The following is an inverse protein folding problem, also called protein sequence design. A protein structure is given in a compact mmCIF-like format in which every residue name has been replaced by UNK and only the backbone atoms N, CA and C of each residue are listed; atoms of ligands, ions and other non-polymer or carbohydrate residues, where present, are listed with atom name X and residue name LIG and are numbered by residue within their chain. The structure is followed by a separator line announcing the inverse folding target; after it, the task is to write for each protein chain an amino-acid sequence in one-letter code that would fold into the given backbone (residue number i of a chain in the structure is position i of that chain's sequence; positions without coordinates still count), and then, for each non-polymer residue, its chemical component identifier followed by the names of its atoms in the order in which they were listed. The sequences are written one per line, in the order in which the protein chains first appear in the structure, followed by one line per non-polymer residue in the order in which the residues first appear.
data_IF_773414956422
#
_entry.id   IF_773414956422
#
_cell.length_a   1.000
_cell.length_b   1.000
_cell.length_c   1.000
_cell.angle_alpha   90.00
_cell.angle_beta   90.00
_cell.angle_gamma   90.00
#
_symmetry.space_group_name_H-M   'P 1'
#
loop_
_entity.id
_entity.type
_entity.pdbx_description
1 polymer ?
#
# COMPACT_ATOMS: atom_id res chain seq x y z
N UNK A 1 18.23 23.08 36.59
CA UNK A 1 17.94 22.42 35.69
C UNK A 1 18.90 20.81 36.37
N UNK A 2 17.64 19.95 36.24
CA UNK A 2 19.11 18.39 36.19
C UNK A 2 19.25 17.97 34.81
N UNK A 3 20.23 18.15 34.62
CA UNK A 3 21.38 18.07 33.65
C UNK A 3 21.09 16.44 33.16
N UNK A 4 21.21 15.31 33.96
CA UNK A 4 20.88 13.93 33.09
C UNK A 4 19.57 14.11 32.48
N UNK A 5 18.47 14.38 33.50
CA UNK A 5 16.87 14.50 32.71
C UNK A 5 17.28 15.52 31.39
N UNK A 6 17.73 16.24 31.01
CA UNK A 6 17.77 16.94 30.49
C UNK A 6 18.74 16.46 28.84
N UNK A 7 19.61 15.48 28.99
CA UNK A 7 20.08 14.34 28.02
C UNK A 7 19.57 13.68 27.74
N UNK A 8 18.68 12.40 28.63
CA UNK A 8 18.21 11.63 28.35
C UNK A 8 17.26 12.24 27.39
N UNK A 9 16.18 13.36 27.63
CA UNK A 9 15.32 13.91 26.59
C UNK A 9 15.62 14.14 25.58
N UNK A 10 17.33 15.04 25.14
CA UNK A 10 17.83 15.07 23.91
C UNK A 10 17.91 14.07 23.18
N UNK A 11 18.50 13.16 23.87
CA UNK A 11 18.55 12.06 23.22
C UNK A 11 17.38 11.01 22.93
N UNK A 12 16.11 11.08 23.18
CA UNK A 12 14.55 10.73 22.74
C UNK A 12 14.53 11.39 21.66
N UNK A 13 14.49 12.77 21.46
CA UNK A 13 14.43 13.97 20.50
C UNK A 13 14.95 13.43 18.86
N UNK A 14 16.33 13.12 19.39
CA UNK A 14 17.51 12.61 18.38
C UNK A 14 16.88 11.52 17.75
N UNK A 15 16.71 10.73 18.71
CA UNK A 15 16.02 9.02 18.44
C UNK A 15 14.80 9.13 17.33
N UNK A 16 13.26 9.71 18.18
CA UNK A 16 12.49 10.01 17.24
C UNK A 16 12.83 10.63 15.59
N UNK A 17 13.22 11.57 15.66
CA UNK A 17 13.73 12.15 14.44
C UNK A 17 14.21 10.65 13.45
N UNK A 18 15.60 9.91 13.94
CA UNK A 18 16.05 9.45 13.43
C UNK A 18 15.13 8.23 13.11
N UNK A 19 14.40 7.99 13.97
CA UNK A 19 13.49 7.11 13.18
C UNK A 19 12.26 7.30 12.26
N UNK A 20 11.85 8.46 12.14
CA UNK A 20 11.03 9.11 11.12
C UNK A 20 11.70 9.21 9.75
N UNK A 21 12.85 9.04 9.95
CA UNK A 21 14.09 9.27 8.99
C UNK A 21 13.92 7.80 7.90
N UNK A 22 14.50 7.19 8.98
CA UNK A 22 14.27 5.55 8.68
C UNK A 22 12.89 4.94 8.47
N UNK A 23 11.72 5.41 8.70
CA UNK A 23 10.60 5.04 8.36
C UNK A 23 10.28 5.81 6.57
N UNK A 24 10.78 6.61 6.52
CA UNK A 24 10.63 7.08 5.37
C UNK A 24 11.89 6.35 4.19
N UNK A 25 12.46 5.98 4.30
CA UNK A 25 13.53 4.89 3.81
C UNK A 25 12.77 3.45 3.56
N UNK A 26 11.72 3.28 4.83
CA UNK A 26 11.52 2.00 4.36
C UNK A 26 10.46 2.38 4.00
N UNK A 27 9.40 3.36 3.37
CA UNK A 27 8.45 3.37 2.80
C UNK A 27 9.20 3.34 1.19
N UNK A 28 10.54 4.21 0.80
CA UNK A 28 10.55 4.58 -0.11
C UNK A 28 10.97 3.02 -0.89
N UNK A 29 11.82 2.15 0.14
CA UNK A 29 12.19 0.84 -0.41
C UNK A 29 10.90 0.02 -0.77
N UNK A 30 9.82 0.32 0.05
CA UNK A 30 8.39 -0.58 -0.04
C UNK A 30 7.98 -0.16 -1.52
N UNK A 31 8.10 1.35 -1.72
CA UNK A 31 7.79 2.05 -3.34
C UNK A 31 8.26 1.27 -4.31
N UNK A 32 9.85 1.42 -4.17
CA UNK A 32 10.55 0.80 -5.37
C UNK A 32 10.79 -1.00 -5.09
N UNK A 33 10.20 -1.44 -4.29
CA UNK A 33 9.91 -2.81 -3.99
C UNK A 33 11.90 -3.28 -3.87
N UNK A 34 12.10 -2.40 -3.25
CA UNK A 34 13.61 -2.98 -2.70
C UNK A 34 14.33 -3.91 -1.90
N UNK A 35 13.17 -4.05 -0.52
CA UNK A 35 13.42 -5.64 0.42
C UNK A 35 13.35 -6.21 -0.43
N UNK A 36 12.28 -6.81 -1.54
CA UNK A 36 12.08 -7.92 -2.29
C UNK A 36 13.23 -7.82 -3.27
N UNK A 37 13.77 -6.69 -4.46
CA UNK A 37 14.79 -6.32 -4.83
C UNK A 37 16.12 -6.98 -4.72
N UNK A 38 16.42 -7.14 -3.34
CA UNK A 38 17.61 -7.59 -2.52
C UNK A 38 17.80 -8.73 -2.28
N UNK A 39 17.08 -9.66 -3.15
CA UNK A 39 16.87 -10.95 -3.69
C UNK A 39 16.67 -10.88 -4.75
N UNK A 40 16.76 -9.50 -5.71
CA UNK A 40 16.88 -10.33 -6.91
C UNK A 40 16.74 -8.14 -7.64
N UNK A 41 17.86 -7.96 -7.69
CA UNK A 41 18.47 -6.56 -8.80
C UNK A 41 17.49 -5.65 -9.17
N UNK A 42 17.02 -4.49 -8.37
CA UNK A 42 16.68 -3.76 -8.66
C UNK A 42 16.85 -2.93 -9.34
N UNK A 43 16.18 -2.42 -10.38
CA UNK A 43 16.77 -0.88 -11.20
C UNK A 43 16.69 0.20 -11.01
N UNK A 44 17.72 0.21 -9.97
CA UNK A 44 18.31 1.61 -9.26
C UNK A 44 19.67 1.96 -9.57
N UNK A 45 19.90 3.02 -9.62
CA UNK A 45 21.47 3.61 -9.63
C UNK A 45 22.56 2.61 -8.38
N UNK A 46 23.60 2.44 -8.75
CA UNK A 46 24.13 1.49 -7.37
C UNK A 46 24.39 2.79 -5.86
N UNK A 47 24.54 3.73 -6.65
CA UNK A 47 24.84 5.02 -5.49
C UNK A 47 23.23 5.03 -4.71
N UNK A 48 22.70 5.16 -5.27
CA UNK A 48 20.84 5.04 -4.28
C UNK A 48 21.02 4.00 -3.54
N UNK A 49 21.39 2.82 -4.08
CA UNK A 49 20.99 1.52 -3.54
C UNK A 49 22.10 1.17 -2.39
N UNK A 50 23.65 1.90 -2.63
CA UNK A 50 24.37 1.55 -1.73
C UNK A 50 23.78 2.33 0.33
N UNK A 51 23.69 4.00 -0.95
CA UNK A 51 23.44 4.96 0.72
C UNK A 51 21.83 4.40 1.16
N UNK A 52 21.10 4.30 0.47
CA UNK A 52 19.92 3.19 1.11
C UNK A 52 20.03 2.36 1.74
N UNK A 53 20.53 1.08 1.46
CA UNK A 53 21.46 0.14 2.22
C UNK A 53 22.21 0.42 3.77
N UNK A 54 23.22 1.24 3.43
CA UNK A 54 23.90 1.91 4.50
C UNK A 54 23.12 2.30 5.91
N UNK A 55 21.44 2.95 5.30
CA UNK A 55 20.95 3.43 5.62
C UNK A 55 19.71 2.42 6.42
N UNK A 56 19.53 1.90 5.93
CA UNK A 56 18.60 0.68 6.68
C UNK A 56 19.67 -0.78 7.56
N UNK A 57 20.94 -0.29 7.17
CA UNK A 57 21.90 -1.22 8.08
C UNK A 57 21.73 -0.71 9.64
N UNK A 58 22.11 0.89 9.40
CA UNK A 58 22.16 1.84 10.42
C UNK A 58 20.65 1.73 11.32
N UNK A 59 19.71 1.82 10.77
CA UNK A 59 18.69 1.38 11.41
C UNK A 59 17.63 -0.15 11.85
N UNK A 60 18.56 -0.79 11.45
CA UNK A 60 18.79 -2.31 12.00
C UNK A 60 17.72 -2.71 11.02
N UNK A 61 17.49 -2.52 9.79
CA UNK A 61 16.08 -3.53 9.19
C UNK A 61 17.14 -4.49 7.91
N UNK A 62 18.23 -4.29 7.90
CA UNK A 62 18.87 -5.19 7.32
C UNK A 62 20.16 -5.38 8.27
N UNK A 63 20.96 -6.37 7.84
CA UNK A 63 22.55 -6.94 8.61
C UNK A 63 23.16 -6.37 7.34
N UNK A 64 24.38 -5.89 8.02
CA UNK A 64 25.91 -5.61 6.71
C UNK A 64 27.07 -6.33 7.77
N UNK A 65 27.70 -7.04 6.60
CA UNK A 65 28.69 -7.68 6.72
C UNK A 65 30.18 -7.22 6.54
N UNK A 66 30.62 -6.75 7.54
CA UNK A 66 32.12 -5.54 7.07
C UNK A 66 33.29 -6.56 6.34
N UNK A 67 33.03 -7.61 6.46
CA UNK A 67 34.42 -8.84 6.06
C UNK A 67 34.09 -8.35 4.09
N UNK A 68 32.42 -8.87 4.10
CA UNK A 68 32.29 -9.12 2.59
C UNK A 68 31.73 -7.54 1.47
N UNK A 69 31.62 -6.76 2.60
CA UNK A 69 30.42 -5.40 2.43
C UNK A 69 29.53 -6.01 1.95
N UNK A 70 28.62 -7.00 2.02
CA UNK A 70 27.81 -7.31 1.92
C UNK A 70 26.48 -7.23 2.77
N UNK A 71 24.88 -6.86 1.94
CA UNK A 71 23.90 -6.92 2.86
C UNK A 71 23.10 -7.60 2.75
N UNK A 72 22.01 -7.97 3.77
CA UNK A 72 21.14 -9.42 4.05
C UNK A 72 19.96 -9.15 4.81
N UNK A 73 19.06 -9.68 3.75
CA UNK A 73 17.62 -8.95 4.78
C UNK A 73 17.40 -10.41 5.46
N UNK A 74 17.50 -10.28 6.90
CA UNK A 74 17.01 -11.47 7.73
C UNK A 74 15.81 -12.25 7.61
N UNK A 75 15.84 -13.31 7.07
CA UNK A 75 14.35 -14.26 7.91
C UNK A 75 13.61 -13.74 8.68
N UNK A 76 13.61 -13.43 9.29
CA UNK A 76 12.75 -12.61 10.59
C UNK A 76 12.23 -11.35 10.64
N UNK A 77 13.02 -10.43 9.52
CA UNK A 77 12.39 -9.15 9.03
C UNK A 77 11.84 -9.05 7.95
N UNK A 78 11.94 -10.43 6.88
CA UNK A 78 11.29 -10.50 5.49
C UNK A 78 9.93 -10.69 5.82
N UNK A 79 9.40 -11.27 6.00
CA UNK A 79 7.94 -11.55 6.56
C UNK A 79 6.73 -10.08 7.04
N UNK A 80 7.80 -9.15 7.69
CA UNK A 80 7.26 -8.05 7.87
C UNK A 80 7.34 -6.85 6.77
N UNK A 81 8.18 -7.63 5.80
CA UNK A 81 8.32 -6.64 4.93
C UNK A 81 8.14 -6.46 3.55
N UNK A 82 8.28 -7.90 3.07
CA UNK A 82 8.23 -8.44 1.89
C UNK A 82 6.59 -9.42 1.03
N UNK A 83 6.50 -9.84 2.32
CA UNK A 83 4.84 -11.06 2.06
C UNK A 83 3.71 -10.02 2.49
N UNK A 84 3.27 -9.22 1.08
CA UNK A 84 1.80 -8.86 1.44
C UNK A 84 0.50 -9.45 2.16
N UNK A 85 0.71 -10.81 1.60
CA UNK A 85 -0.36 -12.26 2.50
C UNK A 85 -0.05 -12.27 3.38
N UNK A 86 1.07 -12.08 4.37
CA UNK A 86 1.46 -12.16 5.45
C UNK A 86 0.08 -11.29 6.54
N UNK A 87 -0.65 -11.79 7.96
CA UNK A 87 -1.00 -10.50 8.54
C UNK A 87 -0.17 -9.66 9.10
N UNK A 88 1.02 -10.29 9.11
CA UNK A 88 2.46 -9.07 10.06
C UNK A 88 3.15 -8.84 9.26
N UNK A 89 2.40 -8.40 7.81
CA UNK A 89 2.99 -7.68 6.97
C UNK A 89 3.06 -5.85 7.23
N UNK A 90 3.85 -5.72 7.51
CA UNK A 90 3.59 -4.34 8.57
C UNK A 90 4.34 -2.87 7.31
N UNK A 91 4.95 -3.14 6.30
CA UNK A 91 5.60 -2.29 5.61
C UNK A 91 4.88 -1.43 4.98
N UNK A 92 3.40 -1.89 4.80
CA UNK A 92 2.45 -1.09 4.28
C UNK A 92 1.77 0.10 4.88
N UNK A 93 1.79 -0.26 6.31
CA UNK A 93 2.00 1.48 7.65
C UNK A 93 2.57 2.01 7.17
N UNK A 94 3.90 2.03 6.38
CA UNK A 94 4.44 3.31 6.49
C UNK A 94 4.09 4.25 5.37
N UNK A 95 2.84 3.73 4.22
CA UNK A 95 2.44 4.35 3.05
C UNK A 95 1.60 5.72 3.58
N UNK A 96 0.82 5.50 4.89
CA UNK A 96 0.09 6.85 5.36
C UNK A 96 1.36 7.78 6.08
N UNK A 97 2.14 7.39 6.13
CA UNK A 97 3.11 8.16 6.85
C UNK A 97 2.85 10.35 6.07
N UNK A 98 3.03 10.01 4.78
CA UNK A 98 3.48 11.27 4.15
C UNK A 98 1.89 12.13 4.23
N UNK A 99 0.52 11.51 4.15
CA UNK A 99 -0.35 11.80 4.25
C UNK A 99 -0.71 12.36 5.54
N UNK A 100 0.22 12.01 6.56
CA UNK A 100 -0.22 12.14 7.94
C UNK A 100 0.65 13.42 8.53
N UNK A 101 1.82 13.57 8.11
CA UNK A 101 2.67 14.53 8.25
C UNK A 101 2.10 15.80 7.52
N UNK A 102 1.94 15.67 6.22
CA UNK A 102 0.81 16.68 5.30
C UNK A 102 0.49 17.61 6.01
N UNK A 103 -0.60 16.78 6.99
CA UNK A 103 -2.23 17.38 7.27
C UNK A 103 -1.25 18.04 8.55
N UNK A 104 -0.84 18.42 8.64
CA UNK A 104 0.00 19.49 9.91
C UNK A 104 -0.66 20.56 9.66
N UNK A 105 -0.54 21.69 8.37
CA UNK A 105 -0.20 22.37 7.92
C UNK A 105 -2.25 22.99 8.10
N UNK A 106 -2.82 21.99 7.74
CA UNK A 106 -4.09 22.08 8.10
C UNK A 106 -4.64 21.38 9.51
N UNK A 107 -4.01 20.92 10.32
CA UNK A 107 -4.42 20.48 11.89
C UNK A 107 -3.95 22.15 12.63
N UNK A 108 -2.92 22.61 11.82
CA UNK A 108 -2.85 23.84 12.92
C UNK A 108 -3.78 25.17 12.96
N UNK A 109 -4.83 25.26 12.03
CA UNK A 109 -5.74 26.27 12.10
C UNK A 109 -7.03 25.74 12.99
N UNK A 110 -7.18 24.16 12.83
CA UNK A 110 -8.15 23.65 12.92
C UNK A 110 -7.58 23.48 14.65
N UNK A 111 -6.99 23.26 15.28
CA UNK A 111 -6.17 23.55 16.99
C UNK A 111 -7.17 24.68 17.43
N UNK A 112 -6.66 25.91 16.76
CA UNK A 112 -6.84 26.98 17.06
C UNK A 112 -8.84 27.29 17.08
N UNK A 113 -9.36 26.87 16.04
CA UNK A 113 -10.71 26.86 16.27
C UNK A 113 -11.51 26.47 16.35
N UNK A 114 -11.22 24.34 17.42
CA UNK A 114 -11.71 23.76 17.23
C UNK A 114 -12.30 23.04 16.20
N UNK A 115 -11.93 23.31 14.92
CA UNK A 115 -12.63 22.26 13.67
C UNK A 115 -11.78 21.39 13.66
N UNK A 116 -12.22 20.42 12.67
CA UNK A 116 -11.78 19.04 12.48
C UNK A 116 -11.51 19.25 10.98
N UNK A 117 -10.31 18.12 10.57
CA UNK A 117 -9.75 18.24 9.60
C UNK A 117 -9.98 17.35 8.96
N UNK A 118 -11.04 16.70 8.02
CA UNK A 118 -11.76 15.58 7.40
C UNK A 118 -10.98 14.60 6.36
N UNK A 119 -11.35 13.65 7.03
CA UNK A 119 -10.43 12.24 6.30
C UNK A 119 -10.56 12.55 5.31
N UNK A 120 -10.60 13.03 3.90
CA UNK A 120 -10.41 13.49 2.89
C UNK A 120 -9.55 13.86 2.24
N UNK A 121 -8.92 15.09 3.39
CA UNK A 121 -7.61 15.65 3.18
C UNK A 121 -6.83 15.22 3.67
N UNK A 122 -6.51 14.37 4.10
CA UNK A 122 -5.51 13.12 4.20
C UNK A 122 -5.29 12.68 3.00
N UNK A 123 -5.54 12.50 1.57
CA UNK A 123 -5.12 12.23 0.45
C UNK A 123 -5.23 10.69 0.52
N UNK A 124 -5.14 10.11 -1.46
CA UNK A 124 -5.49 9.03 -0.99
C UNK A 124 -4.94 7.69 -0.90
N UNK A 125 -3.16 8.18 -0.09
CA UNK A 125 -2.03 7.49 0.35
C UNK A 125 -2.71 6.89 1.64
N UNK A 126 -3.36 7.07 2.65
CA UNK A 126 -3.93 7.29 3.64
C UNK A 126 -4.66 6.09 3.71
N UNK A 127 -5.88 5.88 2.68
CA UNK A 127 -7.09 4.62 2.74
C UNK A 127 -5.88 3.90 2.37
N UNK A 128 -5.36 4.01 1.10
CA UNK A 128 -4.54 2.74 0.54
C UNK A 128 -3.60 2.06 1.66
N UNK A 129 -2.73 3.15 2.61
CA UNK A 129 -1.97 2.35 3.60
C UNK A 129 -3.03 1.60 5.14
N UNK A 130 -4.10 1.76 4.87
CA UNK A 130 -4.86 1.71 5.91
C UNK A 130 -5.82 0.17 5.04
N UNK A 131 -5.89 -0.10 4.26
CA UNK A 131 -6.14 -0.69 3.18
C UNK A 131 -5.69 -2.16 3.27
N UNK A 132 -4.23 -1.72 3.13
CA UNK A 132 -2.96 -2.48 2.86
C UNK A 132 -2.48 -3.05 4.24
N UNK A 133 -2.69 -2.64 5.24
CA UNK A 133 -2.32 -3.30 6.69
C UNK A 133 -3.54 -4.24 6.59
N UNK A 134 -4.67 -3.68 6.67
CA UNK A 134 -5.91 -4.76 7.20
C UNK A 134 -5.87 -5.87 5.89
N UNK A 135 -5.67 -5.42 4.25
CA UNK A 135 -6.16 -6.47 3.78
C UNK A 135 -5.53 -7.97 3.86
N UNK A 136 -4.51 -8.19 4.65
CA UNK A 136 -3.93 -10.07 4.67
C UNK A 136 -5.04 -10.54 5.82
N UNK A 137 -5.11 -9.86 6.98
CA UNK A 137 -6.16 -10.03 8.08
C UNK A 137 -7.38 -10.46 7.51
N UNK A 138 -8.16 -9.46 7.20
CA UNK A 138 -9.55 -9.62 6.31
C UNK A 138 -9.55 -11.17 5.54
N UNK A 139 -8.49 -11.27 4.64
CA UNK A 139 -8.60 -12.23 3.36
C UNK A 139 -8.27 -13.54 4.35
N UNK A 140 -7.30 -13.53 5.02
CA UNK A 140 -7.10 -14.92 6.34
C UNK A 140 -7.78 -14.69 7.11
N UNK A 141 -8.63 -14.16 7.50
CA UNK A 141 -10.14 -14.88 8.93
C UNK A 141 -11.32 -14.33 8.70
N UNK A 142 -11.84 -13.15 7.74
CA UNK A 142 -12.93 -12.74 7.71
C UNK A 142 -13.97 -13.82 7.65
N UNK A 143 -13.73 -14.94 5.88
CA UNK A 143 -14.22 -15.65 5.89
C UNK A 143 -14.35 -17.38 6.95
N UNK A 144 -12.57 -17.55 7.24
CA UNK A 144 -12.63 -18.77 7.57
C UNK A 144 -12.74 -19.00 9.24
N UNK A 145 -12.79 -17.48 10.06
CA UNK A 145 -12.52 -17.24 11.53
C UNK A 145 -14.19 -16.40 11.86
N UNK A 146 -14.24 -15.20 11.62
CA UNK A 146 -14.98 -14.10 12.25
C UNK A 146 -16.80 -14.63 11.75
N UNK A 147 -16.60 -14.76 10.07
CA UNK A 147 -18.31 -15.26 9.61
C UNK A 147 -18.41 -16.41 10.61
N UNK A 148 -18.09 -17.72 10.81
CA UNK A 148 -18.54 -18.61 11.60
C UNK A 148 -18.55 -18.30 13.15
N UNK A 149 -17.91 -17.52 13.18
CA UNK A 149 -18.32 -17.26 15.32
C UNK A 149 -19.56 -16.29 15.10
N UNK A 150 -20.06 -15.98 13.54
CA UNK A 150 -22.00 -15.18 14.00
C UNK A 150 -22.59 -16.27 13.49
N UNK A 151 -23.71 -17.14 14.51
CA UNK A 151 -24.19 -18.06 14.11
C UNK A 151 -25.26 -17.93 13.37
N UNK A 152 -25.48 -18.81 12.25
CA UNK A 152 -26.54 -18.68 11.02
C UNK A 152 -25.75 -17.78 9.60
N UNK A 153 -24.53 -16.76 9.98
CA UNK A 153 -24.29 -15.91 8.66
C UNK A 153 -23.71 -16.76 7.59
N UNK A 154 -23.15 -17.56 7.59
CA UNK A 154 -22.14 -18.13 6.77
C UNK A 154 -23.22 -19.11 5.86
N UNK A 155 -24.37 -19.65 7.01
CA UNK A 155 -25.55 -20.14 6.14
C UNK A 155 -26.19 -19.70 5.20
N UNK A 156 -26.75 -18.08 6.00
CA UNK A 156 -27.44 -17.39 4.83
C UNK A 156 -26.82 -16.44 3.73
N UNK A 157 -25.37 -16.66 4.12
CA UNK A 157 -24.27 -16.00 2.45
C UNK A 157 -24.56 -17.62 1.63
N UNK A 158 -23.81 -18.42 1.79
CA UNK A 158 -24.33 -19.66 0.93
C UNK A 158 -25.37 -20.16 0.11
N UNK A 159 -26.88 -19.98 1.09
CA UNK A 159 -27.87 -20.14 0.24
C UNK A 159 -28.12 -18.59 -0.06
N UNK A 160 -27.39 -17.80 -0.33
CA UNK A 160 -27.82 -16.92 -1.66
C UNK A 160 -28.07 -15.65 -0.90
N UNK A 161 -27.57 -15.12 0.38
CA UNK A 161 -28.24 -14.17 1.41
C UNK A 161 -27.72 -12.61 0.54
N UNK A 162 -28.06 -12.08 1.65
CA UNK A 162 -27.16 -9.99 1.18
C UNK A 162 -26.35 -9.84 2.07
N UNK A 163 -25.64 -9.03 1.65
CA UNK A 163 -24.44 -8.50 2.86
C UNK A 163 -24.19 -7.12 2.29
N UNK A 164 -24.11 -5.90 3.19
CA UNK A 164 -23.54 -4.78 3.31
C UNK A 164 -22.24 -4.56 4.29
N UNK A 165 -21.04 -3.65 3.63
CA UNK A 165 -20.12 -3.38 4.05
C UNK A 165 -20.62 -1.93 4.07
N UNK A 166 -20.06 -0.98 5.33
CA UNK A 166 -20.74 0.15 5.87
C UNK A 166 -19.40 0.90 6.08
N UNK A 167 -18.84 1.75 5.39
CA UNK A 167 -17.63 2.41 5.05
C UNK A 167 -16.53 1.68 4.55
N UNK A 168 -16.75 1.04 3.44
CA UNK A 168 -15.69 -0.23 3.08
C UNK A 168 -14.68 0.30 2.13
N UNK A 169 -14.39 1.55 2.21
CA UNK A 169 -12.98 1.77 1.70
C UNK A 169 -12.87 1.57 0.33
N UNK A 170 -11.74 0.74 0.19
CA UNK A 170 -11.35 0.49 -1.11
C UNK A 170 -11.81 -1.04 -1.21
N UNK A 171 -12.64 -1.72 -0.68
CA UNK A 171 -13.86 -2.37 -0.88
C UNK A 171 -13.13 -3.96 -0.70
N UNK A 172 -11.87 -3.99 0.46
CA UNK A 172 -11.40 -5.11 0.54
C UNK A 172 -12.87 -6.27 1.52
N UNK A 173 -13.34 -6.15 1.89
CA UNK A 173 -14.16 -7.07 2.97
C UNK A 173 -15.16 -7.52 1.60
N UNK A 174 -16.11 -6.43 1.16
CA UNK A 174 -16.95 -6.81 0.38
C UNK A 174 -16.43 -8.15 -0.98
N UNK A 175 -15.00 -7.66 -1.62
CA UNK A 175 -14.52 -8.45 -2.63
C UNK A 175 -13.95 -9.70 -1.73
N UNK A 176 -13.82 -9.76 -0.75
CA UNK A 176 -13.74 -11.42 0.12
C UNK A 176 -14.80 -11.84 0.19
N UNK A 177 -15.98 -11.57 0.37
CA UNK A 177 -17.10 -11.60 1.04
C UNK A 177 -17.89 -11.88 -0.60
N UNK A 178 -17.73 -11.73 -1.64
CA UNK A 178 -18.43 -11.73 -3.17
C UNK A 178 -17.67 -13.03 -3.36
N UNK A 179 -16.00 -12.88 -3.29
CA UNK A 179 -15.13 -14.38 -4.03
C UNK A 179 -15.70 -15.51 -2.84
N UNK A 180 -15.52 -15.69 -1.53
CA UNK A 180 -16.02 -16.78 -0.44
C UNK A 180 -17.89 -17.00 -1.16
N UNK A 181 -18.69 -16.06 -1.44
CA UNK A 181 -20.34 -16.67 -1.41
C UNK A 181 -20.64 -15.70 -2.73
N UNK A 182 -20.17 -16.92 -3.82
CA UNK A 182 -20.35 -16.39 -5.21
C UNK A 182 -22.30 -16.41 -5.32
N UNK A 183 -22.69 -17.19 -4.51
CA UNK A 183 -24.57 -16.57 -4.89
C UNK A 183 -25.00 -15.94 -3.91
N UNK A 184 -23.96 -15.10 -2.93
CA UNK A 184 -24.32 -14.03 -2.34
C UNK A 184 -24.73 -12.72 -2.86
N UNK A 185 -25.60 -11.98 -2.41
CA UNK A 185 -25.56 -10.15 -3.10
C UNK A 185 -25.05 -9.12 -1.98
N UNK A 186 -23.33 -9.14 -2.55
CA UNK A 186 -22.45 -7.92 -1.62
C UNK A 186 -22.72 -7.11 -1.89
N UNK A 187 -23.02 -5.44 -1.19
CA UNK A 187 -22.41 -4.54 -1.50
C UNK A 187 -21.52 -3.67 -0.63
N UNK A 188 -21.05 -2.85 -1.31
CA UNK A 188 -20.41 -1.69 0.24
C UNK A 188 -20.73 -0.15 -0.37
N UNK A 189 -20.94 0.29 0.97
CA UNK A 189 -21.25 1.78 0.73
C UNK A 189 -20.20 2.51 1.54
N UNK A 190 -19.73 3.62 0.73
CA UNK A 190 -18.89 4.66 1.42
C UNK A 190 -19.05 6.12 1.04
N UNK A 191 -19.20 6.81 1.55
CA UNK A 191 -19.88 8.03 1.42
C UNK A 191 -19.15 9.00 0.61
N UNK A 192 -19.56 9.52 -0.31
CA UNK A 192 -19.44 10.15 -1.85
C UNK A 192 -18.11 11.19 -1.15
N UNK A 193 -17.91 11.97 -0.10
CA UNK A 193 -16.82 12.82 0.11
C UNK A 193 -15.81 11.90 0.35
N UNK A 194 -15.35 11.02 0.61
CA UNK A 194 -14.47 10.16 0.36
C UNK A 194 -14.20 9.48 -0.86
N UNK A 195 -14.89 9.64 -1.97
CA UNK A 195 -14.31 8.98 -3.32
C UNK A 195 -13.38 9.83 -3.78
N UNK A 196 -13.06 10.41 -3.87
CA UNK A 196 -11.63 11.19 -4.46
C UNK A 196 -10.48 10.85 -3.58
N UNK A 197 -10.73 10.30 -2.74
CA UNK A 197 -9.27 9.79 -1.70
C UNK A 197 -9.07 8.17 -1.99
N UNK A 198 -10.08 7.95 -2.42
CA UNK A 198 -10.05 6.05 -3.03
C UNK A 198 -9.97 6.00 -4.45
N UNK A 199 -8.34 6.15 -4.63
CA UNK A 199 -7.89 5.91 -6.10
C UNK A 199 -9.11 4.31 -7.05
N UNK A 200 -9.35 4.72 -7.71
CA UNK A 200 -10.00 3.83 -9.12
C UNK A 200 -10.20 2.32 -8.89
N UNK A 201 -9.47 1.89 -7.97
CA UNK A 201 -10.12 0.25 -7.32
C UNK A 201 -11.47 0.09 -6.76
N UNK A 202 -12.09 0.84 -6.63
CA UNK A 202 -13.69 1.15 -6.23
C UNK A 202 -14.47 0.65 -7.44
N UNK A 203 -14.03 0.31 -8.70
CA UNK A 203 -14.85 0.13 -10.24
C UNK A 203 -14.93 -1.85 -9.39
N UNK A 204 -13.47 -2.07 -8.89
CA UNK A 204 -13.60 -3.89 -8.25
C UNK A 204 -14.85 -4.16 -7.44
N UNK A 205 -15.62 -3.06 -6.86
CA UNK A 205 -16.24 -3.40 -5.81
C UNK A 205 -17.84 -3.57 -6.68
N UNK A 206 -18.03 -2.59 -7.96
CA UNK A 206 -18.73 -2.53 -8.89
C UNK A 206 -18.76 -3.68 -9.81
N UNK A 207 -17.79 -4.96 -9.00
CA UNK A 207 -18.23 -5.62 -10.13
C UNK A 207 -18.48 -7.04 -9.76
N UNK A 208 -18.79 -7.38 -8.42
CA UNK A 208 -19.66 -7.91 -7.99
C UNK A 208 -21.20 -8.34 -8.11
N UNK A 209 -20.97 -9.32 -8.64
CA UNK A 209 -22.03 -9.64 -9.81
C UNK A 209 -24.14 -9.44 -9.86
N UNK A 210 -24.65 -9.09 -10.52
CA UNK A 210 -26.37 -8.96 -10.26
C UNK A 210 -26.86 -7.44 -9.81
N UNK A 211 -27.14 -6.75 -10.52
CA UNK A 211 -28.40 -5.68 -10.48
C UNK A 211 -28.67 -5.32 -9.37
N UNK A 212 -28.45 -4.44 -8.54
CA UNK A 212 -28.50 -3.46 -7.70
C UNK A 212 -30.10 -2.36 -7.92
N UNK A 213 -31.23 -3.36 -8.00
CA UNK A 213 -32.17 -2.50 -8.04
C UNK A 213 -33.43 -2.32 -7.27
N UNK A 214 -32.35 -3.72 -6.08
CA UNK A 214 -33.29 -3.67 -4.72
C UNK A 214 -33.03 -2.66 -3.59
N UNK A 215 -31.28 -1.95 -3.60
CA UNK A 215 -31.24 -0.98 -2.68
C UNK A 215 -32.64 0.26 -2.54
N UNK A 216 -33.35 0.48 -3.74
CA UNK A 216 -34.29 1.46 -3.62
C UNK A 216 -35.46 1.45 -3.09
N UNK A 217 -35.83 0.18 -2.46
CA UNK A 217 -37.09 -0.50 -1.62
C UNK A 217 -36.70 -0.66 -0.44
N UNK A 218 -35.83 -0.98 -0.03
CA UNK A 218 -35.12 -1.20 1.48
C UNK A 218 -34.26 0.17 1.94
N UNK A 219 -33.69 0.95 1.32
CA UNK A 219 -33.23 2.25 1.80
C UNK A 219 -33.22 3.29 0.66
N UNK A 220 -34.32 4.30 0.89
CA UNK A 220 -34.66 4.86 0.00
C UNK A 220 -34.25 6.38 -0.23
N UNK A 221 -32.95 6.75 1.04
CA UNK A 221 -32.09 7.49 0.95
C UNK A 221 -30.58 7.69 -0.18
N UNK A 222 -30.62 6.57 -0.41
CA UNK A 222 -29.46 6.02 -1.34
C UNK A 222 -28.95 6.45 -2.75
N UNK A 223 -28.57 7.64 -3.10
CA UNK A 223 -27.95 7.94 -4.17
C UNK A 223 -27.09 7.08 -5.20
N UNK A 224 -27.11 6.84 -6.38
CA UNK A 224 -26.63 5.75 -7.66
C UNK A 224 -25.64 5.67 -7.54
N UNK A 225 -25.24 4.44 -8.11
CA UNK A 225 -24.25 3.60 -8.85
C UNK A 225 -24.61 2.49 -9.61
N UNK A 226 -24.02 2.26 -11.49
CA UNK A 226 -24.45 1.31 -11.89
C UNK A 226 -23.00 0.92 -13.00
N UNK A 227 -22.62 0.05 -13.18
CA UNK A 227 -21.53 0.26 -15.01
C UNK A 227 -21.23 -1.52 -15.25
N UNK A 228 -20.83 -1.34 -16.47
CA UNK A 228 -20.35 -3.18 -17.48
C UNK A 228 -19.13 -3.05 -17.68
N UNK A 229 -18.40 -4.59 -17.74
CA UNK A 229 -17.29 -4.95 -17.91
C UNK A 229 -16.52 -4.88 -19.60
N UNK A 230 -15.04 -5.31 -19.86
CA UNK A 230 -13.95 -5.66 -20.51
C UNK A 230 -12.97 -4.96 -20.14
N UNK A 231 -11.20 -5.60 -21.01
CA UNK A 231 -10.93 -6.99 -20.69
C UNK A 231 -9.38 -6.91 -20.19
N UNK A 232 -8.39 -8.02 -20.34
CA UNK A 232 -7.78 -8.13 -19.73
C UNK A 232 -6.19 -7.75 -20.08
N UNK A 233 -5.33 -7.77 -19.62
CA UNK A 233 -3.36 -7.61 -19.80
C UNK A 233 -2.82 -8.75 -19.77
N UNK A 234 -2.34 -9.05 -20.84
CA UNK A 234 -1.32 -10.91 -20.87
C UNK A 234 -0.09 -10.35 -20.50
N UNK A 235 0.83 -11.63 -20.11
CA UNK A 235 2.09 -11.29 -19.58
C UNK A 235 3.35 -12.41 -20.71
N UNK A 236 4.56 -11.16 -20.76
CA UNK A 236 5.59 -11.22 -21.35
C UNK A 236 6.68 -12.09 -20.52
N UNK A 237 7.01 -13.09 -21.50
CA UNK A 237 8.47 -13.80 -21.17
C UNK A 237 9.62 -13.11 -22.21
N UNK A 238 10.77 -13.50 -21.32
CA UNK A 238 12.05 -13.04 -22.55
C UNK A 238 13.24 -14.00 -22.28
N UNK A 239 13.83 -13.98 -23.37
CA UNK A 239 14.48 -15.48 -22.83
C UNK A 239 16.32 -14.64 -22.92
N UNK A 240 17.29 -15.78 -22.30
CA UNK A 240 18.79 -15.22 -21.91
C UNK A 240 19.58 -15.44 -23.50
N UNK A 241 20.52 -14.90 -22.99
CA UNK A 241 21.72 -13.94 -24.08
C UNK A 241 22.56 -15.33 -24.91
N UNK A 242 23.22 -14.39 -25.67
CA UNK A 242 24.60 -14.69 -26.53
C UNK A 242 24.31 -15.17 -27.99
N UNK A 243 25.50 -15.02 -28.92
CA UNK A 243 26.08 -13.89 -29.27
C UNK A 243 26.45 -13.89 -30.85
N UNK A 244 26.81 -12.85 -31.67
CA UNK A 244 28.26 -13.00 -32.29
C UNK A 244 28.58 -11.77 -33.23
N UNK A 245 29.92 -11.33 -33.29
CA UNK A 245 30.50 -10.07 -34.05
C UNK A 245 30.51 -10.33 -35.42
N UNK A 246 30.12 -9.55 -36.35
CA UNK A 246 31.09 -9.17 -38.15
C UNK A 246 29.92 -8.50 -38.08
N UNK A 247 30.98 -7.91 -39.20
CA UNK A 247 31.39 -6.28 -39.65
C UNK A 247 30.32 -6.09 -40.96
N UNK A 248 30.29 -4.58 -40.89
CA UNK A 248 30.27 -3.97 -42.51
C UNK A 248 29.37 -2.71 -42.13
N UNK A 249 30.20 -1.91 -42.95
CA UNK A 249 29.36 -0.12 -43.66
C UNK A 249 29.42 1.12 -42.61
N UNK A 250 30.37 1.76 -42.74
CA UNK A 250 30.95 3.24 -43.04
C UNK A 250 29.92 4.37 -43.34
N UNK A 251 30.11 5.52 -42.87
CA UNK A 251 29.51 6.73 -42.96
C UNK A 251 28.67 7.52 -42.21
N UNK A 252 29.05 8.84 -41.48
CA UNK A 252 29.31 10.25 -41.60
C UNK A 252 28.69 10.97 -40.64
N UNK A 253 29.66 11.64 -40.12
CA UNK A 253 29.30 13.45 -39.67
C UNK A 253 28.65 13.83 -38.59
N UNK A 254 29.97 14.14 -37.69
CA UNK A 254 29.91 15.49 -36.88
C UNK A 254 28.45 16.24 -36.94
N UNK A 255 28.17 16.27 -35.04
CA UNK A 255 28.18 17.87 -34.45
C UNK A 255 28.12 17.67 -33.03
N UNK A 256 28.90 18.58 -32.35
CA UNK A 256 28.86 18.40 -30.88
C UNK A 256 27.86 19.40 -30.31
N UNK A 257 27.27 19.69 -29.38
CA UNK A 257 26.26 20.13 -28.72
C UNK A 257 26.78 21.00 -27.81
N UNK A 258 27.38 22.42 -27.63
CA UNK A 258 27.93 23.18 -26.74
C UNK A 258 27.03 23.32 -25.69
N UNK A 259 27.62 23.60 -24.41
CA UNK A 259 26.73 24.21 -22.88
C UNK A 259 26.33 25.56 -23.43
N UNK A 260 25.23 26.18 -22.71
CA UNK A 260 25.08 27.63 -21.99
C UNK A 260 24.53 27.59 -20.66
N UNK A 261 25.33 28.29 -19.86
CA UNK A 261 24.88 29.21 -19.25
C UNK A 261 24.28 28.44 -17.49
#
# INVERSE_FOLDING_TARGET
MDKQRANSFTLKMVGDVATTMAASLVLLGSRLQLFEALAQRAQIAPRYAEEWLAGMAGAGYVDYDPATGAFELPDEHAQFLTDRTSECWLAGLFGGLPSIAGAIAQLEPAFRSGAGVGFAEYGTELPEALAAMNRAVYNNRLVRSWLPSVPGVAERLMAGGRAIDIGCGVGVVPIALAQAFPGATVAGLEPDRFRKTLATRSRACSMASRACTACRRAWPWVDRVWVRAGASVGRGRWPSRRGSVASSGSISAARPWRSTH
#
